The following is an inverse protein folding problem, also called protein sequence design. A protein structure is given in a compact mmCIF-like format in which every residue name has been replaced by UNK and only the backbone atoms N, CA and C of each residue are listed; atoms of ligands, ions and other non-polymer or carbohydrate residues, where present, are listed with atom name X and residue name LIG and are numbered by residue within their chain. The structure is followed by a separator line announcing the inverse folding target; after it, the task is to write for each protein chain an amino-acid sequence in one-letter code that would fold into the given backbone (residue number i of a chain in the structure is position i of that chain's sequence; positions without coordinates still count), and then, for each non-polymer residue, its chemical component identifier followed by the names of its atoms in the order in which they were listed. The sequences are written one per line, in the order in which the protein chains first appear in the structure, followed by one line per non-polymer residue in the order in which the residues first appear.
data_IF_611292717709
#
_entry.id   IF_611292717709
#
_cell.length_a   1.000
_cell.length_b   1.000
_cell.length_c   1.000
_cell.angle_alpha   90.00
_cell.angle_beta   90.00
_cell.angle_gamma   90.00
#
_symmetry.space_group_name_H-M   'P 1'
#
loop_
_entity.id
_entity.type
_entity.pdbx_description
1 polymer ?
#
# COMPACT_ATOMS: atom_id res chain seq x y z
N UNK A 1 1.17 2.62 30.71
CA UNK A 1 2.34 2.88 30.46
C UNK A 1 2.25 2.78 29.14
N UNK A 2 1.77 4.18 27.76
CA UNK A 2 1.74 3.84 26.42
C UNK A 2 2.88 3.18 25.94
N UNK A 3 2.82 2.08 25.28
CA UNK A 3 4.11 1.85 23.85
C UNK A 3 4.24 3.09 23.26
N UNK A 4 5.44 4.28 23.38
CA UNK A 4 5.66 4.64 22.43
C UNK A 4 5.49 3.94 21.19
N UNK A 5 4.27 4.42 20.29
CA UNK A 5 3.88 4.40 19.02
C UNK A 5 5.70 4.84 18.02
N UNK A 6 6.04 4.05 17.42
CA UNK A 6 7.05 4.64 16.47
C UNK A 6 6.09 5.69 15.19
N UNK A 7 6.02 6.36 15.74
CA UNK A 7 5.23 7.42 14.63
C UNK A 7 6.00 8.25 14.17
N UNK A 8 6.28 8.34 12.48
CA UNK A 8 6.72 9.20 11.88
C UNK A 8 6.43 10.30 10.82
N UNK A 9 6.96 11.31 10.39
CA UNK A 9 6.10 12.43 9.45
C UNK A 9 6.10 10.99 7.82
N UNK A 10 5.03 11.71 7.41
CA UNK A 10 4.93 11.63 5.96
C UNK A 10 5.92 12.28 5.39
N UNK A 11 5.61 13.63 5.14
CA UNK A 11 6.56 14.67 4.16
C UNK A 11 7.80 14.07 4.47
N UNK A 12 8.16 14.46 5.44
CA UNK A 12 10.21 14.40 5.86
C UNK A 12 10.46 12.62 4.96
N UNK A 13 9.35 11.67 5.41
CA UNK A 13 9.58 9.99 4.41
C UNK A 13 9.74 9.96 3.01
N UNK A 14 8.43 11.18 2.93
CA UNK A 14 8.31 10.98 1.29
C UNK A 14 9.63 11.78 0.67
N UNK A 15 10.05 12.70 1.15
CA UNK A 15 10.91 13.79 0.65
C UNK A 15 12.62 12.70 0.76
N UNK A 16 12.78 12.27 1.62
CA UNK A 16 14.06 11.21 1.96
C UNK A 16 14.06 10.61 0.87
N UNK A 17 12.79 9.57 0.68
CA UNK A 17 12.71 8.63 -0.27
C UNK A 17 13.11 8.79 -1.91
N UNK A 18 12.60 10.36 -2.28
CA UNK A 18 12.51 10.97 -3.65
C UNK A 18 14.15 11.47 -3.78
N UNK A 19 14.70 12.32 -2.99
CA UNK A 19 16.27 12.27 -2.64
C UNK A 19 17.06 11.67 -2.81
N UNK A 20 17.03 10.19 -1.69
CA UNK A 20 17.57 9.18 -2.27
C UNK A 20 17.78 8.51 -3.90
N UNK A 21 16.19 8.17 -4.39
CA UNK A 21 15.68 7.96 -6.10
C UNK A 21 16.93 8.60 -6.36
N UNK A 22 16.79 9.79 -6.59
CA UNK A 22 17.17 10.71 -7.54
C UNK A 22 19.40 10.79 -7.17
N UNK A 23 19.63 10.63 -6.25
CA UNK A 23 21.64 10.29 -6.09
C UNK A 23 22.09 9.20 -6.10
N UNK A 24 20.72 7.55 -5.90
CA UNK A 24 21.72 6.59 -5.98
C UNK A 24 22.30 6.21 -6.75
N UNK A 25 23.19 5.56 -6.96
CA UNK A 25 23.88 5.34 -8.59
C UNK A 25 24.58 3.72 -7.89
N UNK A 26 25.03 3.01 -8.77
CA UNK A 26 25.35 2.04 -9.06
C UNK A 26 25.28 0.80 -7.48
N UNK A 27 26.41 0.71 -6.95
CA UNK A 27 25.73 -0.34 -5.16
C UNK A 27 25.37 0.44 -4.32
N UNK A 28 24.70 1.76 -4.16
CA UNK A 28 24.28 2.63 -3.71
C UNK A 28 22.74 2.14 -4.10
N UNK A 29 22.67 2.32 -5.52
CA UNK A 29 21.29 2.19 -5.52
C UNK A 29 20.94 0.77 -5.13
N UNK A 30 21.42 -0.56 -5.45
CA UNK A 30 21.09 -1.45 -5.36
C UNK A 30 21.01 -1.79 -3.58
N UNK A 31 21.54 -1.29 -2.86
CA UNK A 31 21.26 -0.93 -1.21
C UNK A 31 20.38 -1.08 -1.09
N UNK A 32 19.54 0.57 -1.53
CA UNK A 32 18.61 1.25 -1.52
C UNK A 32 17.57 0.64 -1.86
N UNK A 33 17.53 -0.30 -3.10
CA UNK A 33 16.34 -1.20 -3.45
C UNK A 33 16.00 -2.10 -2.48
N UNK A 34 17.17 -3.16 -2.13
CA UNK A 34 17.10 -4.13 -0.99
C UNK A 34 16.97 -3.89 0.21
N UNK A 35 16.56 -2.61 0.52
CA UNK A 35 15.74 -1.62 2.07
C UNK A 35 14.81 -1.35 2.00
N UNK A 36 14.23 -0.77 0.69
CA UNK A 36 13.26 -0.95 0.34
C UNK A 36 12.12 -2.12 0.20
N UNK A 37 12.71 -2.58 -0.45
CA UNK A 37 11.91 -4.17 -0.51
C UNK A 37 12.02 -5.21 0.47
N UNK A 38 12.69 -4.92 1.21
CA UNK A 38 13.00 -6.00 2.71
C UNK A 38 11.88 -4.73 3.69
N UNK A 39 11.36 -3.47 3.17
CA UNK A 39 10.12 -3.00 4.60
C UNK A 39 8.85 -3.23 3.92
N UNK A 40 8.82 -3.64 2.41
CA UNK A 40 7.56 -3.70 1.41
C UNK A 40 6.83 -5.10 1.74
N UNK A 41 8.14 -6.33 1.79
CA UNK A 41 7.74 -7.13 2.23
C UNK A 41 7.63 -7.66 3.39
N UNK A 42 7.82 -6.93 4.67
CA UNK A 42 6.95 -6.51 6.06
C UNK A 42 5.55 -6.45 5.93
N UNK A 43 5.49 -5.73 5.36
CA UNK A 43 3.98 -4.93 5.34
C UNK A 43 3.13 -6.04 4.30
N UNK A 44 3.62 -6.76 3.02
CA UNK A 44 2.65 -7.82 2.95
C UNK A 44 2.34 -8.92 3.57
N UNK A 45 3.63 -9.89 4.61
CA UNK A 45 3.45 -10.60 5.03
C UNK A 45 2.55 -10.35 6.29
N UNK A 46 2.61 -8.80 6.46
CA UNK A 46 1.68 -9.04 7.64
C UNK A 46 0.09 -8.97 7.22
N UNK A 47 -0.15 -8.33 6.30
CA UNK A 47 -1.47 -8.55 5.38
C UNK A 47 -2.22 -9.95 5.21
N UNK A 48 -1.14 -10.94 4.61
CA UNK A 48 -1.19 -12.05 4.66
C UNK A 48 -0.89 -13.01 5.99
N UNK A 49 -0.97 -12.55 6.85
CA UNK A 49 -1.15 -13.18 8.34
C UNK A 49 -2.52 -12.64 8.89
N UNK A 50 -3.10 -11.49 8.76
CA UNK A 50 -4.13 -11.23 8.86
C UNK A 50 -5.41 -11.74 7.92
N UNK A 51 -5.20 -12.47 7.32
CA UNK A 51 -6.35 -12.78 6.58
C UNK A 51 -6.87 -14.20 6.87
N UNK A 52 -6.36 -15.06 7.94
CA UNK A 52 -6.82 -16.29 8.48
C UNK A 52 -7.75 -16.09 9.61
N UNK A 53 -7.80 -15.09 9.73
CA UNK A 53 -9.15 -14.35 10.72
C UNK A 53 -9.55 -13.28 10.67
N UNK A 54 -11.02 -13.17 9.71
CA UNK A 54 -11.31 -11.56 10.06
C UNK A 54 -10.79 -10.36 8.98
N UNK A 55 -10.96 -10.48 8.02
CA UNK A 55 -9.84 -8.71 7.19
C UNK A 55 -10.59 -7.98 8.21
N UNK A 56 -9.84 -7.45 9.29
CA UNK A 56 -10.04 -6.15 9.90
C UNK A 56 -9.24 -5.06 9.17
N UNK A 57 -10.04 -3.91 9.12
CA UNK A 57 -9.02 -2.27 8.61
C UNK A 57 -8.01 -2.48 9.47
N UNK A 58 -6.90 -2.35 8.73
CA UNK A 58 -5.32 -1.22 9.89
C UNK A 58 -5.70 -0.89 11.07
N UNK A 59 -7.26 0.24 10.63
CA UNK A 59 -7.75 0.91 12.25
C UNK A 59 -8.99 -0.17 13.17
N UNK A 60 -9.09 -0.92 12.77
CA UNK A 60 -9.58 -2.28 13.41
C UNK A 60 -8.61 -3.12 14.35
N UNK A 61 -7.63 -3.56 13.67
CA UNK A 61 -6.47 -4.10 14.19
C UNK A 61 -6.07 -3.20 14.99
N UNK A 62 -5.90 -2.09 15.03
CA UNK A 62 -5.14 -1.57 16.31
C UNK A 62 -6.45 -0.67 17.52
N UNK A 63 -7.61 -1.03 16.68
CA UNK A 63 -9.22 -0.94 18.01
C UNK A 63 -9.05 -2.17 18.99
N UNK A 64 -8.49 -3.55 18.31
CA UNK A 64 -8.87 -4.85 19.33
C UNK A 64 -7.21 -5.07 20.13
N UNK A 65 -6.60 -3.80 20.34
CA UNK A 65 -5.34 -4.15 20.91
C UNK A 65 -5.49 -4.34 22.53
N UNK A 66 -6.91 -4.64 23.27
CA UNK A 66 -6.95 -4.74 24.77
C UNK A 66 -6.57 -6.73 24.96
N UNK A 67 -6.77 -7.11 23.99
CA UNK A 67 -6.44 -8.73 24.28
C UNK A 67 -5.62 -9.40 22.74
N UNK A 68 -4.41 -9.36 22.66
CA UNK A 68 -3.21 -10.39 22.71
C UNK A 68 -1.71 -9.98 22.46
N UNK A 69 -1.42 -10.00 23.30
CA UNK A 69 0.02 -9.82 23.17
C UNK A 69 1.10 -10.77 22.27
N UNK A 70 1.20 -9.95 21.02
CA UNK A 70 2.05 -10.68 19.90
C UNK A 70 3.09 -10.16 19.90
N UNK A 71 4.20 -10.70 20.60
CA UNK A 71 5.45 -9.25 20.75
C UNK A 71 6.07 -8.88 19.06
N UNK A 72 5.97 -9.67 18.26
CA UNK A 72 6.33 -9.58 16.84
C UNK A 72 5.10 -8.13 16.29
N UNK A 73 4.21 -8.12 16.57
CA UNK A 73 3.36 -6.81 15.97
C UNK A 73 3.91 -5.61 16.29
N UNK A 74 4.55 -5.29 17.60
CA UNK A 74 4.82 -4.04 18.22
C UNK A 74 5.87 -2.92 17.54
N UNK A 75 6.75 -3.26 16.42
CA UNK A 75 7.93 -2.77 16.20
C UNK A 75 7.34 -2.14 14.52
N UNK A 76 6.01 -2.01 14.01
CA UNK A 76 5.75 -1.13 13.03
C UNK A 76 6.24 0.29 12.92
N UNK A 77 6.48 0.72 12.02
CA UNK A 77 6.62 2.23 11.94
C UNK A 77 5.19 2.57 10.99
N UNK A 78 4.63 3.39 11.93
CA UNK A 78 3.71 4.04 11.17
C UNK A 78 3.98 5.60 10.77
N UNK A 79 3.23 5.99 9.75
CA UNK A 79 3.56 7.16 8.96
C UNK A 79 2.34 8.35 9.44
N UNK A 80 2.45 9.79 10.06
CA UNK A 80 1.56 10.58 9.83
C UNK A 80 1.98 11.71 9.97
N UNK A 81 1.05 12.74 9.66
CA UNK A 81 1.40 13.93 9.61
C UNK A 81 0.03 14.47 10.11
N UNK A 82 -0.05 15.60 11.21
CA UNK A 82 -1.56 15.95 11.85
C UNK A 82 -2.03 17.24 10.86
N UNK A 83 -1.86 17.70 10.04
CA UNK A 83 -2.18 18.61 8.40
C UNK A 83 -3.04 17.67 7.86
N UNK A 84 -2.47 16.27 7.63
CA UNK A 84 -2.50 15.97 6.42
C UNK A 84 -4.34 15.39 6.45
N UNK A 85 -4.62 15.18 7.64
CA UNK A 85 -5.76 14.75 8.17
C UNK A 85 -6.10 12.98 7.17
N UNK A 86 -6.30 12.12 8.41
CA UNK A 86 -6.66 10.44 8.04
C UNK A 86 -6.01 9.24 9.41
N UNK A 87 -6.17 8.38 8.55
CA UNK A 87 -5.17 7.23 9.66
C UNK A 87 -4.04 7.14 8.95
N UNK A 88 -3.40 6.81 10.21
CA UNK A 88 -1.92 6.71 10.24
C UNK A 88 -1.31 5.86 8.93
N UNK A 89 -0.40 5.96 8.00
CA UNK A 89 -0.29 5.14 7.01
C UNK A 89 1.21 4.13 7.26
N UNK A 90 1.13 3.12 6.33
CA UNK A 90 2.33 1.95 6.26
C UNK A 90 3.14 2.36 5.63
N UNK A 91 4.12 1.86 5.84
CA UNK A 91 5.62 2.08 4.25
C UNK A 91 5.03 1.76 2.85
N UNK A 92 4.06 1.35 2.28
CA UNK A 92 4.26 1.06 1.01
C UNK A 92 3.35 2.06 0.50
N UNK A 93 2.38 2.46 1.24
CA UNK A 93 1.42 3.90 0.94
C UNK A 93 2.16 5.24 0.89
N UNK A 94 3.31 5.66 1.68
CA UNK A 94 4.14 6.65 1.69
C UNK A 94 4.96 6.26 0.78
N UNK A 95 5.37 5.11 0.18
CA UNK A 95 6.31 4.75 -0.52
C UNK A 95 5.41 5.03 -1.88
N UNK A 96 4.39 4.88 -2.26
CA UNK A 96 3.56 4.74 -3.42
C UNK A 96 3.14 6.16 -3.72
N UNK A 97 3.06 6.98 -2.71
CA UNK A 97 2.84 8.49 -2.53
C UNK A 97 4.16 9.23 -3.23
N UNK A 98 5.20 8.60 -2.35
CA UNK A 98 6.21 9.45 -3.32
C UNK A 98 6.66 9.20 -4.83
N UNK A 99 7.39 9.70 -5.48
CA UNK A 99 8.34 9.61 -6.67
C UNK A 99 9.34 8.66 -6.28
N UNK A 100 9.67 7.91 -5.78
CA UNK A 100 10.68 7.03 -5.42
C UNK A 100 10.83 5.98 -6.57
N UNK A 101 9.48 5.19 -6.74
CA UNK A 101 9.47 4.26 -7.99
C UNK A 101 9.90 4.75 -9.26
N UNK A 102 9.35 5.93 -9.63
CA UNK A 102 9.52 7.16 -10.87
C UNK A 102 11.37 7.30 -10.75
N UNK A 103 11.51 7.99 -9.63
CA UNK A 103 13.16 8.38 -9.58
C UNK A 103 14.23 6.89 -9.88
N UNK A 104 13.92 5.94 -9.34
CA UNK A 104 15.15 4.87 -9.15
C UNK A 104 14.69 4.27 -10.69
N UNK A 105 13.52 4.54 -11.60
CA UNK A 105 12.85 4.10 -12.81
C UNK A 105 13.94 5.05 -14.05
N UNK A 106 13.68 6.48 -13.74
CA UNK A 106 14.10 7.57 -14.31
C UNK A 106 16.10 7.47 -14.46
N UNK A 107 16.83 6.90 -12.93
CA UNK A 107 17.98 6.37 -13.10
C UNK A 107 18.29 5.38 -13.51
N UNK A 108 17.66 4.17 -13.74
CA UNK A 108 17.80 2.85 -14.48
C UNK A 108 18.32 3.40 -15.71
N UNK A 109 17.15 4.04 -16.60
CA UNK A 109 17.19 4.44 -17.88
C UNK A 109 18.56 5.44 -18.27
N UNK A 110 18.72 6.02 -17.37
CA UNK A 110 20.23 7.22 -17.43
C UNK A 110 21.65 6.45 -17.32
N UNK A 111 21.59 5.45 -15.91
CA UNK A 111 22.41 4.36 -16.49
C UNK A 111 21.73 2.99 -16.09
N UNK A 112 22.36 2.12 -16.96
CA UNK A 112 22.00 0.87 -17.58
C UNK A 112 21.57 -0.38 -16.21
N UNK A 113 20.75 -0.64 -15.59
CA UNK A 113 20.98 -1.35 -14.51
C UNK A 113 21.42 -2.75 -14.49
N UNK A 114 21.77 -3.62 -13.59
CA UNK A 114 22.93 -4.55 -13.20
C UNK A 114 21.70 -5.82 -13.26
N UNK A 115 22.00 -7.26 -13.57
CA UNK A 115 21.29 -7.99 -13.30
C UNK A 115 20.45 -8.68 -11.70
N UNK A 116 21.16 -7.98 -10.64
CA UNK A 116 20.79 -7.57 -9.10
C UNK A 116 20.02 -6.84 -9.19
N UNK A 117 19.79 -5.56 -9.89
CA UNK A 117 18.82 -4.43 -9.62
C UNK A 117 17.76 -4.68 -10.40
N UNK A 118 18.04 -5.51 -11.56
CA UNK A 118 16.72 -5.91 -12.82
C UNK A 118 16.22 -7.07 -11.56
N UNK A 119 16.23 -8.17 -10.75
CA UNK A 119 15.57 -8.80 -9.96
C UNK A 119 15.26 -8.00 -8.79
N UNK A 120 15.98 -7.45 -8.44
CA UNK A 120 15.29 -6.47 -7.38
C UNK A 120 13.90 -5.89 -7.58
N UNK A 121 13.86 -4.85 -8.62
CA UNK A 121 13.25 -4.16 -9.17
C UNK A 121 11.78 -4.91 -9.52
N UNK A 122 12.09 -6.17 -10.18
CA UNK A 122 10.83 -6.86 -10.58
C UNK A 122 10.43 -7.45 -9.58
N UNK A 123 10.95 -7.96 -8.03
CA UNK A 123 9.89 -7.81 -7.17
C UNK A 123 9.16 -6.75 -6.34
N UNK A 124 10.08 -5.21 -6.34
CA UNK A 124 9.40 -4.45 -5.82
C UNK A 124 7.91 -4.14 -7.04
N UNK A 125 8.25 -4.13 -8.22
CA UNK A 125 6.84 -4.00 -9.46
C UNK A 125 5.47 -5.17 -8.48
N UNK A 126 6.23 -6.53 -7.85
CA UNK A 126 5.31 -7.42 -7.84
C UNK A 126 4.25 -6.87 -6.25
N UNK A 127 4.97 -5.82 -5.41
CA UNK A 127 4.68 -5.49 -4.73
C UNK A 127 3.82 -4.23 -5.08
N UNK A 128 4.16 -3.50 -5.65
CA UNK A 128 3.74 -2.04 -5.71
C UNK A 128 2.57 -1.88 -7.22
N UNK A 129 2.91 -2.07 -8.09
CA UNK A 129 2.22 -2.04 -9.18
C UNK A 129 1.12 -3.50 -9.26
N UNK A 130 0.22 -3.19 -9.82
CA UNK A 130 -0.90 -3.96 -10.72
C UNK A 130 -0.61 -4.92 -11.66
N UNK A 131 -0.90 -6.11 -12.02
CA UNK A 131 -0.30 -7.10 -13.07
C UNK A 131 0.20 -8.63 -12.80
N UNK A 132 0.57 -9.01 -13.64
CA UNK A 132 0.97 -10.27 -13.56
C UNK A 132 2.57 -10.15 -14.01
N UNK A 133 3.32 -11.03 -13.52
CA UNK A 133 4.99 -10.90 -14.06
C UNK A 133 5.26 -10.60 -15.25
N UNK A 134 4.25 -11.36 -16.26
CA UNK A 134 4.71 -10.80 -17.81
C UNK A 134 4.86 -8.96 -18.15
N UNK A 135 3.57 -8.32 -17.03
CA UNK A 135 3.65 -6.85 -17.23
C UNK A 135 4.81 -6.16 -17.04
N UNK A 136 5.04 -7.06 -15.72
CA UNK A 136 6.38 -6.52 -14.73
C UNK A 136 7.35 -6.79 -15.30
N UNK A 137 7.58 -7.67 -16.28
CA UNK A 137 8.64 -7.91 -17.13
C UNK A 137 8.65 -7.04 -18.37
N UNK A 138 7.76 -6.74 -19.11
CA UNK A 138 7.70 -5.65 -19.89
C UNK A 138 7.93 -4.34 -19.75
N UNK A 139 7.88 -4.49 -18.65
CA UNK A 139 8.15 -2.98 -18.06
C UNK A 139 9.84 -3.46 -17.77
N UNK A 140 10.14 -3.85 -17.19
CA UNK A 140 11.54 -3.57 -17.18
C UNK A 140 12.58 -4.14 -18.49
N UNK A 141 12.17 -5.03 -19.31
CA UNK A 141 12.85 -4.47 -20.38
C UNK A 141 12.72 -3.33 -20.87
N UNK A 142 11.70 -2.80 -21.15
CA UNK A 142 11.59 -1.10 -21.73
C UNK A 142 11.98 -0.08 -20.69
N UNK A 143 12.52 -0.55 -19.63
CA UNK A 143 13.76 0.10 -19.10
C UNK A 143 15.01 0.16 -19.79
N UNK A 144 15.12 -1.47 -19.96
CA UNK A 144 16.49 -1.54 -20.16
C UNK A 144 16.60 -1.20 -21.70
N UNK A 145 16.11 -1.30 -22.58
CA UNK A 145 15.66 -0.52 -24.19
C UNK A 145 15.74 0.77 -24.21
N UNK A 146 15.43 1.27 -23.27
CA UNK A 146 15.39 2.66 -23.05
C UNK A 146 16.81 3.13 -22.39
N UNK A 147 17.31 2.45 -21.76
CA UNK A 147 18.72 2.69 -20.92
C UNK A 147 19.59 2.41 -22.25
N UNK A 148 19.09 1.26 -23.18
CA UNK A 148 20.32 1.47 -24.22
C UNK A 148 19.97 2.25 -25.19
N UNK A 149 19.17 2.67 -25.88
CA UNK A 149 18.81 4.05 -26.37
C UNK A 149 19.63 5.02 -25.86
N UNK A 150 19.51 5.29 -24.52
CA UNK A 150 19.90 6.62 -23.95
C UNK A 150 21.72 6.52 -24.03
N UNK A 151 22.39 5.20 -24.07
CA UNK A 151 23.91 5.08 -24.22
C UNK A 151 24.39 5.34 -25.67
N UNK A 152 23.36 5.55 -26.60
CA UNK A 152 23.85 5.89 -28.22
C UNK A 152 23.79 7.29 -28.26
N UNK A 153 23.04 8.09 -27.45
CA UNK A 153 22.24 9.44 -27.80
C UNK A 153 23.41 10.35 -27.14
N UNK A 154 24.12 11.25 -28.18
CA UNK A 154 25.08 12.25 -28.10
C UNK A 154 24.50 13.17 -27.72
N UNK A 155 25.31 14.03 -27.24
CA UNK A 155 24.86 15.26 -26.14
C UNK A 155 24.03 16.58 -26.74
N UNK A 156 23.86 16.46 -28.25
CA UNK A 156 22.76 17.16 -29.27
C UNK A 156 21.72 16.81 -28.84
N UNK A 157 21.49 16.05 -28.62
CA UNK A 157 19.50 15.35 -28.71
C UNK A 157 19.25 15.75 -27.09
N UNK A 158 19.55 16.39 -26.43
CA UNK A 158 19.31 16.78 -24.90
C UNK A 158 17.96 16.86 -24.06
N UNK A 159 16.79 17.58 -25.33
CA UNK A 159 15.65 18.22 -25.65
C UNK A 159 14.77 16.73 -25.41
N UNK A 160 14.78 15.81 -26.16
CA UNK A 160 14.11 14.32 -26.23
C UNK A 160 14.64 13.79 -25.22
N UNK A 161 15.93 13.54 -24.87
CA UNK A 161 15.98 12.92 -23.36
C UNK A 161 15.34 13.27 -22.22
N UNK A 162 15.26 14.72 -22.45
CA UNK A 162 14.20 15.27 -21.18
C UNK A 162 12.87 14.36 -21.43
N UNK A 163 12.31 14.92 -22.88
CA UNK A 163 11.05 14.74 -23.21
C UNK A 163 10.46 13.13 -23.08
N UNK A 164 11.99 12.20 -23.23
CA UNK A 164 11.59 10.68 -23.29
C UNK A 164 11.50 10.38 -21.34
N UNK A 165 12.59 11.03 -20.27
CA UNK A 165 12.56 10.65 -18.88
C UNK A 165 11.11 10.63 -18.35
N UNK A 166 10.41 12.09 -18.78
CA UNK A 166 8.95 12.30 -18.29
C UNK A 166 8.25 11.34 -18.73
N UNK A 167 8.50 11.15 -19.92
CA UNK A 167 7.45 9.97 -20.46
C UNK A 167 7.36 8.38 -19.86
N UNK A 168 8.68 8.45 -19.13
CA UNK A 168 8.77 7.11 -18.81
C UNK A 168 8.45 7.53 -17.54
N UNK A 169 8.09 8.68 -16.33
CA UNK A 169 8.45 8.85 -15.40
C UNK A 169 6.75 8.92 -15.00
N UNK A 170 5.99 9.77 -16.19
CA UNK A 170 4.59 9.79 -16.43
C UNK A 170 3.65 8.19 -16.27
N UNK A 171 4.23 7.51 -17.14
CA UNK A 171 3.71 6.02 -17.52
C UNK A 171 3.89 5.38 -16.24
N UNK A 172 4.84 5.18 -15.20
CA UNK A 172 5.17 4.71 -13.80
C UNK A 172 4.27 5.12 -12.78
N UNK A 173 3.87 6.58 -13.21
CA UNK A 173 2.83 7.09 -11.96
C UNK A 173 1.80 7.08 -12.66
N UNK A 174 1.36 6.69 -13.47
CA UNK A 174 0.04 5.76 -14.04
C UNK A 174 -0.27 4.65 -13.52
N UNK A 175 0.91 4.08 -14.20
CA UNK A 175 0.95 2.29 -13.27
C UNK A 175 0.50 2.49 -11.49
N UNK A 176 1.06 3.44 -10.99
CA UNK A 176 0.94 3.27 -9.62
C UNK A 176 -0.47 3.91 -9.53
N UNK A 177 -0.86 4.96 -10.07
CA UNK A 177 -2.48 5.18 -9.98
C UNK A 177 -3.16 3.99 -10.22
N UNK A 178 -3.09 3.20 -11.48
CA UNK A 178 -3.70 2.03 -11.55
C UNK A 178 -3.57 1.23 -10.49
N UNK A 179 -3.11 0.63 -9.64
CA UNK A 179 -3.13 -0.17 -8.73
C UNK A 179 -3.46 0.11 -7.44
N UNK A 180 -3.48 1.50 -7.27
CA UNK A 180 -4.23 2.25 -6.38
C UNK A 180 -6.14 1.96 -6.87
N UNK A 181 -6.42 2.52 -7.78
CA UNK A 181 -7.74 2.43 -8.02
C UNK A 181 -8.20 0.93 -8.00
N UNK A 182 -7.80 0.00 -8.46
CA UNK A 182 -8.13 -1.36 -8.36
C UNK A 182 -8.12 -1.82 -6.87
N UNK A 183 -7.06 -1.27 -5.81
CA UNK A 183 -7.26 -1.69 -4.15
C UNK A 183 -8.45 -0.98 -4.13
N UNK A 184 -8.83 0.29 -4.01
CA UNK A 184 -9.58 0.87 -3.84
C UNK A 184 -11.17 0.40 -4.46
N UNK A 185 -11.20 0.10 -5.61
CA UNK A 185 -12.29 -0.27 -5.98
C UNK A 185 -12.39 -2.31 -5.03
N UNK A 186 -11.72 -2.61 -5.06
CA UNK A 186 -11.73 -4.23 -3.94
C UNK A 186 -12.23 -3.86 -2.38
N UNK A 187 -11.91 -2.34 -2.00
CA UNK A 187 -12.23 -2.43 -0.27
C UNK A 187 -13.87 -1.43 -0.45
N UNK A 188 -14.03 -0.93 -1.71
CA UNK A 188 -15.48 -0.54 -2.14
C UNK A 188 -16.50 -1.45 -2.14
N UNK A 189 -15.69 -2.34 -2.86
CA UNK A 189 -16.56 -3.83 -2.81
C UNK A 189 -16.73 -4.72 -1.68
N UNK A 190 -15.83 -4.75 -0.91
CA UNK A 190 -15.96 -5.21 0.50
C UNK A 190 -16.40 -4.56 1.25
N UNK A 191 -16.66 -3.06 1.99
CA UNK A 191 -17.53 -2.41 2.49
C UNK A 191 -18.70 -2.71 2.14
N UNK A 192 -19.16 -2.38 0.58
CA UNK A 192 -20.89 -2.85 -0.17
C UNK A 192 -21.63 -3.86 0.32
N UNK A 193 -20.42 -5.55 0.45
CA UNK A 193 -21.05 -6.45 1.05
C UNK A 193 -21.07 -6.40 2.72
N UNK A 194 -20.20 -5.52 3.62
CA UNK A 194 -20.68 -5.71 5.09
C UNK A 194 -21.67 -4.69 5.09
N UNK A 195 -21.80 -3.87 4.29
CA UNK A 195 -22.97 -2.85 4.98
C UNK A 195 -24.62 -3.37 4.03
N UNK A 196 -24.52 -4.26 3.34
CA UNK A 196 -25.81 -5.46 2.93
C UNK A 196 -26.03 -6.22 3.81
N UNK A 197 -24.74 -7.18 4.45
CA UNK A 197 -25.00 -7.70 5.68
C UNK A 197 -25.58 -7.22 6.71
N UNK A 198 -25.40 -6.22 7.59
CA UNK A 198 -25.79 -5.14 8.39
C UNK A 198 -27.16 -4.71 7.89
N UNK A 199 -27.11 -3.96 6.70
CA UNK A 199 -28.80 -4.25 6.68
C UNK A 199 -29.82 -5.04 6.44
N UNK A 200 -29.05 -6.13 6.33
CA UNK A 200 -30.37 -7.66 5.97
C UNK A 200 -30.47 -8.16 7.95
N UNK A 201 -29.55 -7.85 8.55
CA UNK A 201 -29.72 -7.88 10.28
C UNK A 201 -30.04 -7.13 10.22
N UNK A 202 -30.48 -5.79 10.21
CA UNK A 202 -31.51 -4.50 10.45
C UNK A 202 -33.27 -4.70 10.20
N UNK A 203 -32.92 -5.90 8.77
CA UNK A 203 -34.38 -5.79 8.41
C UNK A 203 -35.24 -7.47 8.69
N UNK A 204 -34.49 -8.25 9.95
CA UNK A 204 -34.93 -8.77 10.58
C UNK A 204 -36.24 -8.44 11.78
N UNK A 205 -37.43 -9.14 11.72
CA UNK A 205 -38.10 -8.22 12.06
C UNK A 205 -37.69 -8.06 13.93
N UNK A 206 -37.67 -7.29 14.42
CA UNK A 206 -38.31 -6.58 15.68
C UNK A 206 -39.22 -7.73 16.28
N UNK A 207 -39.11 -8.86 16.59
CA UNK A 207 -40.44 -9.42 17.12
C UNK A 207 -41.23 -8.70 18.21
N UNK A 208 -42.02 -7.65 17.60
CA UNK A 208 -43.22 -6.69 18.79
C UNK A 208 -44.58 -7.68 18.13
N UNK A 209 -45.58 -7.38 18.61
CA UNK A 209 -46.03 -7.15 19.70
C UNK A 209 -46.78 -8.51 20.56
N UNK A 210 -46.90 -8.54 21.45
CA UNK A 210 -48.07 -8.77 22.95
C UNK A 210 -49.34 -9.06 22.48
N UNK A 211 -49.61 -10.01 22.98
CA UNK A 211 -51.50 -10.28 23.32
C UNK A 211 -51.40 -9.90 24.85
N UNK A 212 -51.32 -9.20 25.39
CA UNK A 212 -51.87 -8.77 26.71
C UNK A 212 -53.79 -9.11 26.70
N UNK A 213 -53.91 -10.31 27.68
CA UNK A 213 -55.24 -10.30 28.14
C UNK A 213 -55.36 -10.08 29.39
N UNK A 214 -55.72 -8.90 30.18
CA UNK A 214 -55.95 -8.30 31.32
C UNK A 214 -56.91 -8.98 31.73
N UNK A 215 -57.27 -9.95 32.96
CA UNK A 215 -58.05 -9.91 33.96
C UNK A 215 -59.51 -10.97 33.97
N UNK A 216 -59.92 -11.71 35.01
CA UNK A 216 -60.80 -11.75 35.78
C UNK A 216 -60.42 -12.74 37.05
N UNK A 217 -60.46 -12.17 37.89
CA UNK A 217 -60.66 -12.74 39.05
C UNK A 217 -61.64 -13.97 39.67
N UNK A 218 -61.28 -14.96 40.02
CA UNK A 218 -62.06 -14.70 41.47
C UNK A 218 -61.18 -16.08 42.28
N UNK A 219 -60.84 -15.98 43.97
CA UNK A 219 -60.63 -16.70 45.05
C UNK A 219 -61.05 -17.79 45.20
N UNK A 220 -61.25 -18.85 45.76
CA UNK A 220 -61.92 -19.56 46.32
C UNK A 220 -60.86 -20.54 47.63
N UNK A 221 -61.40 -20.61 48.57
CA UNK A 221 -60.09 -20.92 49.41
C UNK A 221 -61.66 -22.41 49.79
N UNK A 222 -61.03 -23.65 49.93
CA UNK A 222 -61.61 -24.76 50.85
C UNK A 222 -60.13 -25.34 51.03
#
# INVERSE_FOLDING_TARGET
MQASRNVRSVKQTVKRLEEAAISCRGSERVMLLRSWLIALKEIEKLASSSSEGSQKSLGQILASEDERENPKRTSMVLYYDSDIGGAPMDFREVFLQSQALEGITVSMIIEAPNDEEISLLLEMFGLCLTGGKEIHNAIVSSIQDLATAFSSYQDEVLVKREELLQFAQSAITGLKIRADLVRMESEASDLKKKLDQMSTLLKLPKGGHDNASETTTEATIE
#
